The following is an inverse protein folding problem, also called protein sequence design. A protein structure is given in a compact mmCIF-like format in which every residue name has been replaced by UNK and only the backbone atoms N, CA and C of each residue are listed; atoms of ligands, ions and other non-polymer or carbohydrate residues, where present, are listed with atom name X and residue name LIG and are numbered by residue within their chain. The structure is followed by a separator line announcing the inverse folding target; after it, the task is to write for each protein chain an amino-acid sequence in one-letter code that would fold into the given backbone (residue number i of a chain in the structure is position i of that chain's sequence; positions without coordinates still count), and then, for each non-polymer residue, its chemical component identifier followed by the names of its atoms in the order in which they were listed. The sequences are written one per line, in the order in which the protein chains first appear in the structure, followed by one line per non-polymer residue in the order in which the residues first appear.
data_IF_904233102427
#
_entry.id   IF_904233102427
#
_cell.length_a   1.000
_cell.length_b   1.000
_cell.length_c   1.000
_cell.angle_alpha   90.00
_cell.angle_beta   90.00
_cell.angle_gamma   90.00
#
_symmetry.space_group_name_H-M   'P 1'
#
loop_
_entity.id
_entity.type
_entity.pdbx_description
1 polymer ?
#
# COMPACT_ATOMS: atom_id res chain seq x y z
N UNK A 1 13.45 3.45 14.83
CA UNK A 1 13.03 1.88 14.26
C UNK A 1 11.17 2.31 15.01
N UNK A 2 10.44 2.07 13.51
CA UNK A 2 8.79 2.23 13.50
C UNK A 2 8.60 1.14 14.31
N UNK A 3 7.57 1.31 15.70
CA UNK A 3 6.93 -0.04 16.43
C UNK A 3 5.75 0.21 15.71
N UNK A 4 5.30 -1.31 15.38
CA UNK A 4 4.21 -1.82 14.63
C UNK A 4 2.43 -0.95 14.83
N UNK A 5 2.77 0.16 15.72
CA UNK A 5 1.30 0.83 16.21
C UNK A 5 2.23 2.16 16.28
N UNK A 6 2.56 2.87 15.38
CA UNK A 6 3.16 4.38 14.67
C UNK A 6 2.30 3.93 13.34
N UNK A 7 0.87 4.88 13.17
CA UNK A 7 0.30 5.24 12.41
C UNK A 7 0.68 6.36 11.50
N UNK A 8 0.92 6.49 10.32
CA UNK A 8 1.22 7.65 9.16
C UNK A 8 0.15 8.15 8.45
N UNK A 9 -0.64 7.30 8.33
CA UNK A 9 -2.07 7.85 7.58
C UNK A 9 -3.33 7.67 8.77
N UNK A 10 -3.96 8.86 8.20
CA UNK A 10 -5.35 8.67 9.05
C UNK A 10 -6.50 8.93 8.50
N UNK A 11 -8.37 8.95 8.95
CA UNK A 11 -8.84 9.62 7.87
C UNK A 11 -9.15 10.69 8.62
N UNK A 12 -9.82 12.02 7.28
CA UNK A 12 -9.93 12.76 7.89
C UNK A 12 -11.30 13.45 7.44
N UNK A 13 -12.38 13.97 7.54
CA UNK A 13 -13.29 14.15 6.89
C UNK A 13 -13.16 13.29 5.71
N UNK A 14 -13.68 12.19 5.92
CA UNK A 14 -13.93 10.86 5.03
C UNK A 14 -12.22 10.69 4.01
N UNK A 15 -11.17 11.70 4.11
CA UNK A 15 -10.02 11.35 3.40
C UNK A 15 -9.16 10.69 3.88
N UNK A 16 -8.16 9.94 3.30
CA UNK A 16 -6.84 9.79 3.50
C UNK A 16 -5.84 10.96 3.67
N UNK A 17 -5.77 11.06 5.30
CA UNK A 17 -4.73 12.55 5.41
C UNK A 17 -3.34 11.92 5.79
N UNK A 18 -2.21 12.38 5.57
CA UNK A 18 -0.60 11.75 6.06
C UNK A 18 -0.78 12.64 8.00
N UNK A 19 0.09 12.49 8.55
CA UNK A 19 0.48 13.02 10.00
C UNK A 19 1.47 14.25 9.44
N UNK A 20 1.83 14.75 8.29
CA UNK A 20 2.38 15.75 8.05
C UNK A 20 1.59 16.88 7.53
N UNK A 21 0.33 16.52 7.29
CA UNK A 21 -0.69 17.15 6.82
C UNK A 21 -2.01 17.49 7.90
N UNK A 22 -1.79 17.59 8.70
CA UNK A 22 -2.21 17.56 10.19
C UNK A 22 -1.77 18.78 11.57
N UNK A 23 -2.61 19.30 11.89
CA UNK A 23 -2.49 20.04 13.47
C UNK A 23 -2.02 18.93 14.24
N UNK A 24 -1.17 19.19 14.94
CA UNK A 24 -0.40 18.58 16.08
C UNK A 24 -1.54 18.47 17.58
N UNK A 25 -1.57 17.18 18.23
CA UNK A 25 -2.87 16.69 19.10
C UNK A 25 -4.31 16.35 18.66
N UNK A 26 -4.91 16.59 19.29
CA UNK A 26 -6.57 15.93 19.12
C UNK A 26 -7.03 16.97 17.88
N UNK A 27 -6.81 18.35 18.21
CA UNK A 27 -7.05 19.53 16.60
C UNK A 27 -6.71 19.10 15.76
N UNK A 28 -5.90 17.91 14.88
CA UNK A 28 -5.87 16.74 14.24
C UNK A 28 -7.16 16.55 13.47
N UNK A 29 -8.18 16.24 14.20
CA UNK A 29 -10.05 15.99 14.02
C UNK A 29 -9.91 14.37 13.34
N UNK A 30 -8.82 13.61 13.64
CA UNK A 30 -8.35 12.88 13.07
C UNK A 30 -8.80 11.35 13.41
N UNK A 31 -9.42 10.07 12.88
CA UNK A 31 -9.91 8.67 13.03
C UNK A 31 -9.20 7.89 12.64
N UNK A 32 -8.78 6.48 13.33
CA UNK A 32 -8.07 5.49 12.58
C UNK A 32 -8.86 4.43 11.41
N UNK A 33 -7.91 4.38 10.46
CA UNK A 33 -8.82 3.92 9.29
C UNK A 33 -9.31 2.50 9.52
N UNK A 34 -8.80 2.01 10.76
CA UNK A 34 -9.36 0.51 10.78
C UNK A 34 -10.74 0.22 11.97
N UNK A 35 -10.84 0.84 13.01
CA UNK A 35 -11.62 1.43 13.86
C UNK A 35 -12.65 2.13 14.13
N UNK A 36 -12.18 3.17 13.92
CA UNK A 36 -12.86 4.68 13.71
C UNK A 36 -12.86 5.35 14.98
N UNK A 37 -11.56 5.18 16.12
CA UNK A 37 -11.41 5.60 16.57
C UNK A 37 -10.70 7.17 16.85
N UNK A 38 -10.62 8.03 17.73
CA UNK A 38 -9.97 9.39 17.57
C UNK A 38 -8.35 9.18 17.99
N UNK A 39 -7.93 9.63 17.04
CA UNK A 39 -6.34 9.87 17.09
C UNK A 39 -6.11 10.80 17.41
N UNK A 40 -4.42 10.76 17.90
CA UNK A 40 -3.93 12.41 18.35
C UNK A 40 -2.51 12.09 17.32
N UNK A 41 -2.23 13.51 17.16
CA UNK A 41 -1.12 13.41 15.93
C UNK A 41 0.17 13.95 17.19
N UNK A 42 0.76 12.65 17.42
CA UNK A 42 1.94 12.92 17.54
C UNK A 42 3.39 13.19 17.09
N UNK A 43 3.26 15.16 16.95
CA UNK A 43 4.47 15.83 16.32
C UNK A 43 5.67 16.28 17.18
N UNK A 44 6.58 15.53 17.76
CA UNK A 44 7.26 15.75 19.16
C UNK A 44 8.61 15.95 17.57
N UNK A 45 9.68 16.51 18.44
CA UNK A 45 11.08 16.61 17.82
C UNK A 45 12.05 15.23 18.17
N UNK A 46 11.79 14.72 19.03
CA UNK A 46 12.43 13.45 19.14
C UNK A 46 12.32 12.08 18.62
N UNK A 47 11.11 11.92 17.81
CA UNK A 47 10.22 10.63 17.00
C UNK A 47 10.15 11.00 16.06
N UNK A 48 9.52 10.12 15.07
CA UNK A 48 8.76 10.30 14.29
C UNK A 48 7.63 10.28 14.07
N UNK A 49 7.01 11.57 13.77
CA UNK A 49 5.84 11.82 13.35
C UNK A 49 4.82 10.70 13.23
N UNK A 50 3.77 10.53 14.16
CA UNK A 50 2.73 9.62 13.91
C UNK A 50 1.51 9.54 14.28
N UNK A 51 0.17 9.09 14.52
CA UNK A 51 -0.57 8.97 15.34
C UNK A 51 -0.66 7.77 16.52
N UNK A 52 -1.48 8.49 17.19
CA UNK A 52 -1.72 7.42 18.12
C UNK A 52 -3.19 7.13 18.53
N UNK A 53 -4.03 5.77 19.02
CA UNK A 53 -5.11 6.12 19.57
C UNK A 53 -5.55 6.66 20.71
N UNK A 54 -6.75 7.36 20.91
CA UNK A 54 -6.95 8.45 22.01
C UNK A 54 -6.85 7.85 23.39
N UNK A 55 -7.24 7.00 23.43
CA UNK A 55 -7.60 5.56 24.80
C UNK A 55 -6.05 5.28 25.21
N UNK A 56 -5.65 5.13 23.98
CA UNK A 56 -4.29 4.60 24.43
C UNK A 56 -4.22 3.05 24.01
N UNK A 57 -5.08 2.43 23.35
CA UNK A 57 -5.46 1.11 23.25
C UNK A 57 -4.74 0.90 21.58
N UNK A 58 -4.28 -0.60 21.78
CA UNK A 58 -3.48 -0.79 20.29
C UNK A 58 -4.83 -1.73 19.47
N UNK A 59 -5.03 -1.15 18.27
CA UNK A 59 -5.74 -1.86 17.22
C UNK A 59 -4.85 -2.49 16.33
N UNK A 60 -5.12 -3.44 16.54
CA UNK A 60 -4.95 -4.76 15.54
C UNK A 60 -4.46 -4.62 13.68
N UNK A 61 -5.39 -4.15 13.41
CA UNK A 61 -4.82 -3.69 12.05
C UNK A 61 -5.11 -2.04 11.82
N UNK A 62 -4.75 -1.39 12.32
CA UNK A 62 -4.33 0.02 12.43
C UNK A 62 -3.13 0.65 11.75
N UNK A 63 -2.04 -0.36 11.97
CA UNK A 63 -1.11 -0.12 11.17
C UNK A 63 -0.69 -0.71 9.83
N UNK A 64 -1.46 -1.55 9.89
CA UNK A 64 -2.05 -2.42 8.16
C UNK A 64 -2.21 -1.13 7.42
N UNK A 65 -3.73 -1.09 7.66
CA UNK A 65 -4.80 -0.03 7.06
C UNK A 65 -4.22 1.68 6.70
N UNK A 66 -3.09 1.70 7.73
CA UNK A 66 -2.49 2.89 7.94
C UNK A 66 -1.12 3.00 6.42
N UNK A 67 -0.56 1.71 6.23
CA UNK A 67 -0.09 1.47 5.53
C UNK A 67 -0.75 0.87 4.11
N UNK A 68 -1.90 0.59 3.76
CA UNK A 68 -2.44 0.39 2.44
C UNK A 68 -2.49 2.10 2.16
N UNK A 69 -3.04 3.11 2.79
CA UNK A 69 -3.66 4.37 2.45
C UNK A 69 -2.41 5.18 2.31
N UNK A 70 -1.46 5.11 2.88
CA UNK A 70 -0.13 5.67 2.25
C UNK A 70 0.60 5.06 0.88
N UNK A 71 0.42 3.91 0.46
CA UNK A 71 0.82 2.97 -0.75
C UNK A 71 -0.32 3.52 -1.21
N UNK A 72 -1.45 3.72 -1.40
CA UNK A 72 -2.46 3.96 -2.43
C UNK A 72 -2.62 5.73 -2.73
N UNK A 73 -2.11 6.61 -1.71
CA UNK A 73 -1.93 8.06 -1.62
C UNK A 73 -0.74 8.01 -2.77
N UNK A 74 0.31 7.41 -2.25
CA UNK A 74 1.55 7.95 -3.00
C UNK A 74 1.50 7.35 -4.35
N UNK A 75 0.58 6.41 -4.78
CA UNK A 75 0.63 5.83 -6.37
C UNK A 75 -0.22 6.55 -6.75
N UNK A 76 -1.29 7.33 -5.98
CA UNK A 76 -2.21 8.07 -7.11
C UNK A 76 -1.51 9.33 -7.42
N UNK A 77 -0.95 10.02 -7.06
CA UNK A 77 -0.09 11.07 -7.20
C UNK A 77 1.16 10.97 -8.26
N UNK A 78 1.39 9.44 -8.24
CA UNK A 78 2.79 9.38 -8.84
C UNK A 78 2.56 9.35 -10.60
N UNK A 79 3.68 9.94 -11.48
CA UNK A 79 3.50 10.15 -12.81
C UNK A 79 4.42 8.97 -13.10
N UNK A 80 5.20 8.51 -12.23
CA UNK A 80 6.63 7.44 -12.91
C UNK A 80 6.60 5.99 -12.25
N UNK A 81 6.50 4.73 -12.06
CA UNK A 81 6.89 3.36 -11.39
C UNK A 81 8.08 2.96 -12.34
N UNK A 82 8.98 2.46 -11.06
CA UNK A 82 9.93 1.37 -11.41
C UNK A 82 9.44 -0.05 -11.69
N UNK A 83 9.25 -0.50 -12.81
CA UNK A 83 8.48 -2.64 -12.66
C UNK A 83 10.16 -3.25 -11.80
N UNK A 84 9.99 -4.33 -11.01
CA UNK A 84 11.28 -4.78 -10.98
C UNK A 84 11.42 -5.77 -12.46
N UNK A 85 12.62 -6.35 -12.29
CA UNK A 85 13.31 -7.45 -13.16
C UNK A 85 11.88 -8.86 -12.91
N UNK A 86 11.66 -9.35 -13.76
CA UNK A 86 10.71 -10.57 -14.82
C UNK A 86 11.93 -11.68 -14.75
N UNK A 87 11.95 -12.78 -13.53
CA UNK A 87 12.19 -13.79 -13.57
C UNK A 87 11.43 -15.26 -13.83
N UNK A 88 11.77 -16.17 -14.86
CA UNK A 88 10.95 -17.26 -15.20
C UNK A 88 11.69 -18.56 -14.31
N UNK A 89 11.09 -19.36 -13.41
CA UNK A 89 11.64 -20.37 -12.53
C UNK A 89 11.28 -21.28 -13.30
N UNK A 90 12.15 -22.73 -13.62
CA UNK A 90 11.66 -23.81 -13.90
C UNK A 90 10.88 -24.55 -12.68
N UNK A 91 9.99 -25.40 -13.04
CA UNK A 91 9.50 -26.17 -12.31
C UNK A 91 10.36 -27.78 -11.74
N UNK A 92 11.33 -27.83 -12.40
CA UNK A 92 12.13 -28.80 -12.05
C UNK A 92 13.65 -28.77 -11.50
N UNK A 93 14.23 -27.55 -11.47
CA UNK A 93 14.92 -26.60 -11.31
C UNK A 93 14.60 -25.27 -10.58
N UNK A 94 14.55 -25.30 -9.39
CA UNK A 94 14.15 -24.13 -8.87
C UNK A 94 14.74 -23.35 -8.42
N UNK A 95 16.30 -23.56 -8.50
CA UNK A 95 17.82 -22.62 -8.47
C UNK A 95 18.01 -21.85 -9.64
N UNK A 96 17.25 -22.40 -10.61
CA UNK A 96 17.32 -22.14 -12.09
C UNK A 96 17.13 -20.97 -12.52
N UNK A 97 16.96 -19.43 -12.68
CA UNK A 97 16.44 -18.70 -12.90
C UNK A 97 16.60 -17.90 -14.24
N UNK A 98 16.21 -17.60 -15.16
CA UNK A 98 16.16 -16.86 -16.32
C UNK A 98 15.59 -15.56 -16.31
N UNK A 99 16.47 -14.48 -16.74
CA UNK A 99 15.94 -13.12 -16.87
C UNK A 99 14.97 -12.83 -17.92
N UNK A 100 13.57 -13.08 -17.66
CA UNK A 100 12.29 -12.63 -18.94
C UNK A 100 12.23 -11.60 -19.10
N UNK A 101 12.37 -10.57 -18.49
CA UNK A 101 12.44 -9.16 -18.55
C UNK A 101 13.07 -8.17 -17.71
N UNK A 102 14.00 -6.82 -18.13
CA UNK A 102 14.68 -6.06 -17.17
C UNK A 102 13.75 -5.49 -16.22
N UNK A 103 14.32 -4.86 -15.10
CA UNK A 103 13.79 -3.69 -14.57
C UNK A 103 13.75 -2.51 -15.52
N UNK A 104 12.86 -1.81 -15.19
CA UNK A 104 12.06 -0.66 -16.55
C UNK A 104 11.47 0.51 -14.97
N UNK A 105 11.86 1.95 -15.85
CA UNK A 105 10.68 2.62 -15.33
C UNK A 105 9.52 3.16 -16.81
N UNK A 106 8.72 2.88 -16.23
CA UNK A 106 7.35 3.83 -17.15
C UNK A 106 6.62 5.04 -16.51
N UNK A 107 6.16 5.57 -17.79
CA UNK A 107 5.16 6.66 -17.11
C UNK A 107 3.88 5.86 -16.87
N UNK A 108 3.13 6.93 -16.07
CA UNK A 108 1.81 6.61 -15.74
C UNK A 108 1.24 7.86 -16.25
N UNK A 109 0.12 6.94 -17.18
CA UNK A 109 -1.32 8.13 -17.82
C UNK A 109 -2.26 8.35 -17.06
N UNK A 110 -2.58 7.13 -16.08
CA UNK A 110 -3.98 7.53 -14.81
C UNK A 110 -3.53 6.60 -14.04
N UNK A 111 -4.52 6.61 -13.09
CA UNK A 111 -4.11 5.60 -11.91
C UNK A 111 -5.73 5.64 -11.35
N UNK A 112 -6.07 4.57 -11.12
CA UNK A 112 -8.04 4.39 -10.69
C UNK A 112 -7.41 3.09 -9.10
N UNK A 113 -7.78 3.80 -8.05
CA UNK A 113 -7.84 3.02 -6.71
C UNK A 113 -8.93 2.60 -6.53
N UNK A 114 -9.24 0.89 -6.16
CA UNK A 114 -10.05 -0.03 -6.00
C UNK A 114 -11.29 0.00 -6.87
N UNK A 115 -11.22 0.24 -8.22
CA UNK A 115 -11.68 -0.27 -9.19
C UNK A 115 -11.96 -1.67 -9.41
N UNK A 116 -13.13 -1.53 -9.33
CA UNK A 116 -13.80 -3.40 -10.04
C UNK A 116 -13.69 -3.68 -11.29
N UNK A 117 -12.85 -5.00 -11.69
CA UNK A 117 -12.89 -5.74 -13.33
C UNK A 117 -13.31 -6.71 -12.50
N UNK A 118 -14.35 -7.18 -13.69
CA UNK A 118 -14.94 -8.29 -13.42
C UNK A 118 -15.56 -8.67 -11.66
N UNK A 119 -14.33 -9.71 -11.65
CA UNK A 119 -14.66 -10.40 -10.42
C UNK A 119 -14.09 -9.95 -8.90
N UNK A 120 -12.91 -9.31 -9.62
CA UNK A 120 -11.68 -8.86 -9.00
C UNK A 120 -11.76 -7.13 -8.39
N UNK A 121 -11.26 -6.61 -7.50
CA UNK A 121 -10.82 -5.29 -6.88
C UNK A 121 -9.26 -4.91 -6.73
N UNK A 122 -8.50 -5.06 -7.75
CA UNK A 122 -7.10 -4.68 -7.07
C UNK A 122 -7.32 -3.59 -6.37
N UNK A 123 -5.59 -3.25 -5.70
CA UNK A 123 -6.13 -1.70 -4.66
C UNK A 123 -5.40 -0.82 -5.34
N UNK A 124 -4.65 -0.81 -6.94
CA UNK A 124 -4.52 0.43 -7.60
C UNK A 124 -4.36 -0.34 -8.95
N UNK A 125 -5.05 0.26 -9.88
CA UNK A 125 -4.99 0.32 -11.57
C UNK A 125 -4.01 1.16 -11.93
N UNK A 126 -3.24 0.56 -12.71
CA UNK A 126 -1.88 1.59 -13.50
C UNK A 126 -2.38 1.81 -14.90
N UNK A 127 -2.35 2.95 -15.74
CA UNK A 127 -2.71 2.89 -17.06
C UNK A 127 -1.57 3.59 -17.35
N UNK A 128 -1.11 2.76 -18.37
CA UNK A 128 0.61 2.90 -18.86
C UNK A 128 0.53 2.45 -20.49
N UNK A 129 1.22 2.40 -21.12
CA UNK A 129 1.37 2.75 -22.89
C UNK A 129 0.34 1.98 -23.62
N UNK A 130 -1.13 2.91 -23.00
CA UNK A 130 -2.21 1.49 -23.20
C UNK A 130 -2.52 0.32 -22.76
N UNK A 131 -1.73 0.03 -21.63
CA UNK A 131 -2.18 -1.32 -20.97
C UNK A 131 -2.26 -0.59 -19.51
N UNK A 132 -3.02 -2.24 -18.95
CA UNK A 132 -3.13 -1.97 -17.80
C UNK A 132 -2.26 -2.43 -17.36
N UNK A 133 -2.24 -2.19 -15.72
CA UNK A 133 -1.38 -3.04 -14.62
C UNK A 133 -1.52 -3.12 -13.03
N UNK A 134 -2.66 -3.90 -12.84
CA UNK A 134 -3.02 -4.27 -11.18
C UNK A 134 -1.91 -4.27 -10.44
N UNK A 135 -1.62 -3.28 -9.44
CA UNK A 135 -0.93 -3.00 -8.46
C UNK A 135 -1.70 -3.55 -6.98
N UNK A 136 -1.25 -4.35 -6.15
CA UNK A 136 -1.71 -5.27 -4.94
C UNK A 136 -0.58 -4.55 -4.16
N UNK A 137 -1.26 -4.19 -2.43
CA UNK A 137 -0.28 -4.01 -1.50
C UNK A 137 -0.62 -4.71 -0.51
N UNK A 138 0.71 -5.24 -0.25
CA UNK A 138 0.77 -6.33 1.27
C UNK A 138 1.47 -5.93 2.26
N UNK A 139 1.11 -6.08 3.60
CA UNK A 139 1.36 -5.66 4.43
C UNK A 139 1.69 -6.56 5.51
N UNK A 140 0.54 -7.69 5.79
CA UNK A 140 0.52 -8.77 6.75
C UNK A 140 0.08 -10.18 6.13
N UNK A 141 -0.83 -9.83 5.28
CA UNK A 141 -1.02 -10.98 4.31
C UNK A 141 -1.23 -10.83 3.32
N UNK A 142 -0.55 -12.00 2.58
CA UNK A 142 -0.60 -11.80 0.94
C UNK A 142 -1.47 -12.39 0.33
N UNK A 143 -1.83 -11.89 -0.87
CA UNK A 143 -3.19 -12.40 -1.73
C UNK A 143 -3.38 -13.58 -1.12
N UNK A 144 -4.76 -13.59 -1.17
CA UNK A 144 -5.61 -15.49 -0.70
C UNK A 144 -5.39 -16.29 -2.29
N UNK A 145 -5.74 -17.21 -2.12
CA UNK A 145 -5.48 -18.22 -3.24
C UNK A 145 -7.05 -17.60 -4.21
N UNK A 146 -7.79 -17.92 -3.20
CA UNK A 146 -9.04 -17.22 -4.22
C UNK A 146 -8.89 -15.63 -5.20
N UNK A 147 -8.10 -14.55 -4.42
CA UNK A 147 -8.17 -13.49 -5.40
C UNK A 147 -7.22 -13.62 -6.20
N UNK A 148 -6.44 -14.36 -5.94
CA UNK A 148 -4.69 -14.80 -6.81
C UNK A 148 -5.55 -15.75 -8.59
N UNK A 149 -6.27 -16.70 -7.68
CA UNK A 149 -7.28 -17.02 -9.02
C UNK A 149 -8.03 -15.94 -9.98
N UNK A 150 -8.69 -15.34 -9.44
CA UNK A 150 -9.57 -14.32 -10.13
C UNK A 150 -8.35 -13.41 -10.35
N UNK A 151 -7.22 -12.44 -10.01
CA UNK A 151 -6.42 -12.07 -11.11
C UNK A 151 -5.57 -12.69 -12.04
N UNK A 152 -5.59 -14.08 -11.68
CA UNK A 152 -5.19 -15.15 -13.09
C UNK A 152 -5.91 -14.76 -14.35
N UNK A 153 -7.40 -15.48 -13.94
CA UNK A 153 -8.81 -15.19 -14.69
C UNK A 153 -8.79 -13.86 -15.38
N UNK A 154 -8.62 -12.47 -14.82
CA UNK A 154 -8.94 -11.67 -15.35
C UNK A 154 -7.42 -10.92 -16.16
N UNK A 155 -6.55 -11.86 -16.66
CA UNK A 155 -5.69 -11.75 -17.71
C UNK A 155 -4.63 -10.52 -17.65
N UNK A 156 -4.33 -9.83 -16.63
CA UNK A 156 -4.27 -8.33 -16.26
C UNK A 156 -2.34 -8.67 -15.68
N UNK A 157 -1.79 -8.03 -16.31
CA UNK A 157 -0.35 -7.99 -15.35
C UNK A 157 -0.42 -7.66 -13.91
N UNK A 158 -0.03 -8.56 -12.94
CA UNK A 158 -0.19 -7.56 -11.80
C UNK A 158 0.98 -7.92 -10.97
N UNK A 159 1.44 -6.98 -9.95
CA UNK A 159 2.55 -6.95 -9.23
C UNK A 159 1.84 -6.91 -7.64
N UNK A 160 2.36 -7.30 -6.92
CA UNK A 160 2.46 -7.50 -5.38
C UNK A 160 3.21 -6.69 -4.44
N UNK A 161 3.14 -5.77 -4.12
CA UNK A 161 3.69 -4.62 -3.37
C UNK A 161 4.40 -5.10 -1.66
N UNK A 162 5.29 -5.61 -1.80
CA UNK A 162 5.62 -5.98 -0.07
C UNK A 162 5.92 -5.50 0.64
N UNK A 163 5.32 -4.59 1.49
CA UNK A 163 5.65 -3.90 2.69
C UNK A 163 5.70 -4.51 4.16
N UNK A 164 5.30 -5.86 4.01
CA UNK A 164 5.92 -6.73 5.35
C UNK A 164 7.10 -6.56 5.88
N UNK A 165 8.24 -6.27 5.15
CA UNK A 165 9.84 -5.72 5.06
C UNK A 165 10.16 -4.77 5.93
N UNK A 166 10.42 -4.46 6.75
CA UNK A 166 11.34 -3.05 7.35
C UNK A 166 12.44 -3.16 6.55
N UNK A 167 12.62 -2.12 5.50
CA UNK A 167 13.94 -2.05 5.41
C UNK A 167 14.79 -1.24 6.12
N UNK A 168 16.21 -2.30 7.00
CA UNK A 168 17.16 -1.69 7.93
C UNK A 168 18.15 -0.97 7.28
N UNK A 169 17.46 0.17 6.82
CA UNK A 169 18.34 1.91 6.35
C UNK A 169 18.92 2.39 7.86
#
# INVERSE_FOLDING_TARGET
MIKRNQLTYAIKDGVATSIENVESGLKCGCICPSCGELLVAKKGTKRMHHFSHYSGHDCEYGYETSLHLAAKEILSTANRIMLPAVYIQFPNSPKAQELYCEAKEISIERVELEKRFQDVIPDVVIYAGGKQLFLEVFVTHAIDDIKLRKLKQADISTIEIDLSKKEHS
#
